data_IF_635885077565
#
_entry.id   IF_635885077565
#
_cell.length_a   1.000
_cell.length_b   1.000
_cell.length_c   1.000
_cell.angle_alpha   90.00
_cell.angle_beta   90.00
_cell.angle_gamma   90.00
#
_symmetry.space_group_name_H-M   'P 1'
#
loop_
_entity.id
_entity.type
_entity.pdbx_description
1 polymer ?
#
# COMPACT_ATOMS: atom_id res chain seq x y z
N UNK A 1 -19.85 -5.88 10.63
CA UNK A 1 -19.59 -6.20 9.35
C UNK A 1 -19.52 -4.55 8.22
N UNK A 2 -20.21 -3.96 8.71
CA UNK A 2 -20.03 -2.20 8.27
C UNK A 2 -18.42 -2.02 8.15
N UNK A 3 -17.86 -1.69 9.15
CA UNK A 3 -16.48 -1.75 9.62
C UNK A 3 -15.49 -2.65 9.17
N UNK A 4 -15.85 -3.84 9.09
CA UNK A 4 -14.85 -4.77 7.81
C UNK A 4 -14.89 -5.32 6.56
N UNK A 5 -16.07 -4.21 6.23
CA UNK A 5 -16.46 -3.55 4.88
C UNK A 5 -15.68 -2.49 4.74
N UNK A 6 -15.79 -1.08 5.43
CA UNK A 6 -14.86 -0.07 5.11
C UNK A 6 -13.24 -0.21 5.64
N UNK A 7 -12.87 -1.32 6.40
CA UNK A 7 -11.69 -1.86 6.43
C UNK A 7 -11.03 -2.33 5.44
N UNK A 8 -11.54 -3.15 4.48
CA UNK A 8 -11.46 -3.58 3.24
C UNK A 8 -11.09 -2.53 2.25
N UNK A 9 -12.10 -1.86 2.05
CA UNK A 9 -12.02 -0.61 1.00
C UNK A 9 -11.45 0.17 1.53
N UNK A 10 -10.89 0.94 2.45
CA UNK A 10 -9.61 1.84 2.58
C UNK A 10 -8.46 1.35 2.57
N UNK A 11 -8.25 0.09 2.81
CA UNK A 11 -6.62 -0.52 3.17
C UNK A 11 -6.66 -1.19 1.83
N UNK A 12 -7.94 -1.64 0.65
CA UNK A 12 -7.45 -1.87 -0.48
C UNK A 12 -6.96 -0.45 -1.35
N UNK A 13 -7.99 0.41 -1.06
CA UNK A 13 -7.51 1.93 -1.60
C UNK A 13 -6.05 2.54 -0.77
N UNK A 14 -5.99 1.89 0.01
CA UNK A 14 -4.19 2.57 0.60
C UNK A 14 -3.11 1.61 -0.52
N UNK A 15 -3.29 0.17 -0.34
CA UNK A 15 -2.44 -0.71 -1.25
C UNK A 15 -2.43 -0.40 -2.42
N UNK A 16 -3.80 -0.08 -3.53
CA UNK A 16 -3.59 0.45 -5.02
C UNK A 16 -2.73 2.02 -4.71
N UNK A 17 -2.80 2.74 -3.71
CA UNK A 17 -2.12 4.01 -4.01
C UNK A 17 -0.09 3.50 -4.00
N UNK A 18 0.08 2.50 -2.74
CA UNK A 18 0.89 2.00 -2.80
C UNK A 18 1.46 1.86 -4.47
N UNK A 19 0.90 0.84 -4.91
CA UNK A 19 1.32 0.15 -6.36
C UNK A 19 1.61 1.09 -7.15
N UNK A 20 0.45 2.47 -6.95
CA UNK A 20 0.79 3.36 -8.47
C UNK A 20 1.39 4.41 -7.96
N UNK A 21 1.87 4.73 -6.72
CA UNK A 21 3.22 5.32 -6.48
C UNK A 21 4.83 5.13 -7.01
N UNK A 22 4.74 3.38 -6.54
CA UNK A 22 6.02 2.62 -6.81
C UNK A 22 5.78 2.73 -8.58
N UNK A 23 5.03 2.56 -9.44
CA UNK A 23 4.90 2.02 -10.78
C UNK A 23 5.26 3.49 -11.59
N UNK A 24 4.30 4.80 -11.23
CA UNK A 24 4.86 5.95 -11.53
C UNK A 24 5.93 6.43 -11.22
N UNK A 25 7.30 5.90 -10.42
CA UNK A 25 8.23 6.38 -9.81
C UNK A 25 9.35 6.92 -11.08
N UNK A 26 9.90 7.81 -11.22
CA UNK A 26 10.56 8.15 -11.94
C UNK A 26 12.06 7.86 -11.93
N UNK A 27 12.85 7.57 -12.79
CA UNK A 27 13.84 6.71 -12.47
C UNK A 27 15.19 7.77 -11.70
N UNK A 28 15.61 6.91 -10.96
CA UNK A 28 16.87 7.61 -9.64
C UNK A 28 15.86 8.18 -8.37
N UNK A 29 14.77 7.62 -8.46
CA UNK A 29 14.18 8.17 -7.37
C UNK A 29 13.35 6.91 -6.41
N UNK A 30 13.58 7.02 -5.24
CA UNK A 30 12.78 5.74 -4.35
C UNK A 30 11.24 5.22 -4.58
N UNK A 31 11.32 4.28 -5.14
CA UNK A 31 9.82 3.90 -5.45
C UNK A 31 9.07 3.15 -4.58
N UNK A 32 9.13 3.33 -3.08
CA UNK A 32 7.63 3.07 -2.20
C UNK A 32 8.12 4.63 -1.44
N UNK A 33 7.13 4.47 -0.84
CA UNK A 33 7.26 5.80 0.34
C UNK A 33 7.72 5.28 1.31
N UNK A 34 7.93 7.12 2.43
CA UNK A 34 8.60 6.38 3.89
C UNK A 34 7.31 7.00 4.34
N UNK A 35 6.07 7.50 4.44
CA UNK A 35 4.51 7.72 4.92
C UNK A 35 3.40 7.78 4.26
N UNK A 36 2.32 8.03 4.17
CA UNK A 36 1.24 7.44 3.83
C UNK A 36 1.12 8.74 3.24
N UNK A 37 1.14 10.47 4.01
CA UNK A 37 1.03 11.48 3.65
C UNK A 37 1.87 11.56 2.07
N UNK A 38 3.02 10.97 1.99
CA UNK A 38 3.62 10.89 0.59
C UNK A 38 2.66 10.57 -0.90
N UNK A 39 1.36 9.99 -0.30
CA UNK A 39 0.36 9.19 -1.30
C UNK A 39 -0.04 10.21 -1.81
N UNK A 40 -0.25 11.14 -0.36
CA UNK A 40 -1.42 12.38 -0.98
C UNK A 40 -0.65 13.27 -2.05
N UNK A 41 0.31 13.59 -2.06
CA UNK A 41 1.51 14.85 -2.57
C UNK A 41 2.36 14.28 -3.18
N UNK A 42 2.90 13.40 -4.40
CA UNK A 42 3.88 13.01 -4.84
C UNK A 42 4.51 14.03 -5.18
N UNK A 43 5.70 14.97 -4.88
CA UNK A 43 6.22 16.02 -5.36
C UNK A 43 7.55 15.58 -6.55
N UNK A 44 7.64 14.17 -6.57
CA UNK A 44 8.67 13.55 -7.18
C UNK A 44 8.66 14.20 -9.03
N UNK A 45 7.48 14.60 -8.93
CA UNK A 45 7.31 15.57 -10.74
C UNK A 45 7.15 16.89 -10.47
N UNK A 46 7.49 17.39 -11.62
CA UNK A 46 6.84 18.94 -11.75
C UNK A 46 5.51 19.54 -11.74
N UNK A 47 4.07 19.12 -11.75
CA UNK A 47 3.36 19.13 -10.97
C UNK A 47 2.97 18.01 -10.04
N UNK A 48 2.48 18.19 -8.65
CA UNK A 48 2.35 17.00 -7.54
C UNK A 48 1.33 16.17 -8.14
N UNK A 49 1.50 15.12 -7.96
CA UNK A 49 0.47 13.52 -7.91
C UNK A 49 0.06 13.30 -7.16
N UNK A 50 -1.65 13.26 -7.39
CA UNK A 50 -2.47 12.76 -5.96
C UNK A 50 -2.61 10.95 -6.32
N UNK A 51 -1.89 10.27 -5.51
CA UNK A 51 -2.19 8.37 -5.80
C UNK A 51 -3.35 8.34 -4.85
N UNK A 52 -3.59 8.75 -3.54
CA UNK A 52 -4.78 8.78 -2.63
C UNK A 52 -5.30 9.87 -2.14
N UNK A 53 -6.62 9.95 -1.83
CA UNK A 53 -7.51 10.95 -1.99
C UNK A 53 -7.22 11.62 -0.45
N UNK A 54 -7.14 10.59 0.70
CA UNK A 54 -6.49 11.50 1.82
C UNK A 54 -5.70 10.36 2.81
N UNK A 55 -5.21 10.23 3.63
CA UNK A 55 -4.73 9.47 4.50
C UNK A 55 -6.45 8.95 5.92
N UNK A 56 -7.38 7.78 5.20
CA UNK A 56 -8.11 7.20 5.71
C UNK A 56 -7.76 6.87 6.97
N UNK A 57 -9.19 7.08 8.00
CA UNK A 57 -9.16 6.47 9.36
C UNK A 57 -9.54 5.02 9.28
N UNK A 58 -8.46 4.32 10.23
CA UNK A 58 -8.88 3.15 10.33
C UNK A 58 -10.24 3.12 11.26
N UNK A 59 -11.17 2.18 10.48
CA UNK A 59 -12.78 2.13 11.34
C UNK A 59 -12.60 1.26 12.39
N UNK A 60 -11.59 0.69 13.30
CA UNK A 60 -11.65 -0.04 14.07
C UNK A 60 -10.75 0.79 15.16
N UNK A 61 -10.42 1.48 14.88
CA UNK A 61 -9.27 2.26 15.84
C UNK A 61 -10.00 4.10 16.43
N UNK A 62 -10.45 4.46 15.13
CA UNK A 62 -11.51 5.86 14.78
C UNK A 62 -10.13 6.58 14.32
N UNK A 63 -8.84 5.88 14.24
CA UNK A 63 -7.21 7.26 13.49
C UNK A 63 -7.42 6.53 12.68
N UNK A 64 -6.26 8.06 12.06
CA UNK A 64 -5.68 7.73 10.77
C UNK A 64 -4.24 7.24 11.24
N UNK A 65 -4.31 5.99 11.97
CA UNK A 65 -3.48 5.25 12.41
C UNK A 65 -2.98 3.69 12.39
N UNK A 66 -2.85 4.12 11.00
CA UNK A 66 -2.54 2.41 10.12
C UNK A 66 -0.95 2.55 10.82
N UNK A 67 -1.16 0.94 11.26
CA UNK A 67 0.40 0.25 11.09
C UNK A 67 1.07 -0.09 10.00
N UNK A 68 2.48 0.64 9.56
CA UNK A 68 2.56 0.72 8.32
C UNK A 68 3.83 -0.90 7.87
N UNK A 69 3.63 -1.44 7.31
CA UNK A 69 4.40 -2.50 6.94
C UNK A 69 5.96 -2.29 5.96
N UNK A 70 6.99 -1.91 6.91
CA UNK A 70 8.25 -1.61 5.52
C UNK A 70 8.43 -2.76 5.20
N UNK A 71 8.92 -2.93 4.16
CA UNK A 71 9.74 -4.12 3.35
C UNK A 71 10.76 -3.53 2.10
N UNK A 72 11.15 -4.92 1.70
CA UNK A 72 12.06 -4.58 0.69
C UNK A 72 11.51 -5.67 -0.57
N UNK A 73 11.30 -4.99 -1.56
CA UNK A 73 10.59 -6.01 -2.70
C UNK A 73 11.51 -5.61 -4.08
N UNK A 74 11.81 -6.40 -4.66
CA UNK A 74 12.55 -6.45 -6.03
C UNK A 74 11.53 -5.41 -6.43
N UNK A 75 11.79 -4.41 -7.53
CA UNK A 75 11.25 -3.87 -8.84
C UNK A 75 11.89 -3.66 -10.01
N UNK A 76 11.38 -3.61 -11.02
CA UNK A 76 12.42 -3.56 -12.33
C UNK A 76 11.50 -1.50 -12.45
N UNK A 77 12.64 -1.05 -12.81
CA UNK A 77 12.49 0.73 -13.03
C UNK A 77 13.59 0.85 -14.15
N UNK A 78 12.71 1.81 -15.15
CA UNK A 78 13.40 2.13 -16.19
C UNK A 78 13.01 0.90 -17.53
N UNK A 79 13.65 1.93 -18.53
CA UNK A 79 13.06 1.14 -19.87
C UNK A 79 14.41 -0.32 -20.25
N UNK A 80 15.45 -0.73 -19.64
CA UNK A 80 16.05 -1.22 -19.33
C UNK A 80 15.96 -2.29 -18.47
N UNK A 81 14.86 -2.26 -18.08
CA UNK A 81 14.26 -3.48 -16.28
C UNK A 81 14.91 -3.82 -15.45
N UNK A 82 15.88 -2.95 -14.97
CA UNK A 82 16.70 -2.98 -14.19
C UNK A 82 16.54 -3.21 -12.93
N UNK A 83 16.57 -4.61 -12.67
CA UNK A 83 16.16 -4.76 -11.16
C UNK A 83 16.98 -3.74 -10.01
N UNK A 84 16.21 -3.15 -9.17
CA UNK A 84 16.41 -2.70 -8.09
C UNK A 84 15.45 -3.32 -6.88
N UNK A 85 16.31 -3.30 -5.49
CA UNK A 85 15.60 -3.46 -4.60
C UNK A 85 15.34 -2.04 -3.54
N UNK A 86 13.81 -2.24 -3.49
CA UNK A 86 13.15 -0.91 -3.37
C UNK A 86 13.05 -1.00 -1.87
N UNK A 87 13.25 -0.28 -0.96
CA UNK A 87 12.61 0.18 0.53
C UNK A 87 11.85 1.14 0.76
N UNK A 88 10.54 0.73 1.57
CA UNK A 88 9.81 1.41 1.96
C UNK A 88 8.68 0.78 2.53
N UNK A 89 7.68 1.98 2.60
CA UNK A 89 6.26 0.94 2.71
C UNK A 89 5.58 0.14 1.82
N UNK A 90 5.70 -1.10 1.77
CA UNK A 90 5.04 -2.55 0.82
C UNK A 90 3.94 -2.89 1.32
N UNK A 91 2.62 -1.89 2.25
CA UNK A 91 1.44 -2.30 3.20
C UNK A 91 1.41 -1.68 3.90
N UNK A 92 0.00 -1.76 4.96
CA UNK A 92 -0.81 -1.50 5.97
C UNK A 92 -1.55 -2.27 6.59
N UNK A 93 -1.68 -2.56 7.79
CA UNK A 93 -2.75 -3.01 8.37
C UNK A 93 -3.24 -2.21 9.56
N UNK A 94 -4.50 -2.71 10.04
CA UNK A 94 -4.95 -2.13 11.64
C UNK A 94 -4.61 -2.60 12.64
N UNK A 95 -4.62 -1.76 13.81
CA UNK A 95 -3.71 -1.53 15.27
C UNK A 95 -4.41 -2.34 15.72
N UNK A 96 -5.69 -2.56 15.49
CA UNK A 96 -6.71 -2.99 16.12
C UNK A 96 -7.17 -4.60 16.05
N UNK A 97 -6.74 -5.27 17.69
CA UNK A 97 -6.74 -6.85 17.78
C UNK A 97 -8.62 -7.52 17.44
N UNK A 98 -9.47 -6.23 17.29
CA UNK A 98 -10.67 -6.45 17.20
C UNK A 98 -10.84 -7.58 16.54
N UNK A 99 -12.32 -9.22 17.00
CA UNK A 99 -12.42 -9.90 15.65
C UNK A 99 -13.23 -9.37 14.81
N UNK A 100 -13.05 -10.32 13.52
CA UNK A 100 -13.70 -10.06 12.63
C UNK A 100 -14.68 -11.10 12.50
N UNK A 101 -16.07 -10.61 11.92
CA UNK A 101 -17.09 -11.09 12.20
C UNK A 101 -17.56 -12.04 10.83
N UNK A 102 -16.99 -11.21 9.89
CA UNK A 102 -17.59 -11.52 8.09
C UNK A 102 -16.81 -11.89 7.38
N UNK A 103 -15.14 -12.16 8.08
CA UNK A 103 -14.41 -12.25 7.25
C UNK A 103 -13.14 -13.24 8.60
N UNK A 104 -14.14 -13.78 9.36
CA UNK A 104 -13.49 -14.91 10.40
C UNK A 104 -12.61 -16.04 10.14
N UNK A 105 -13.17 -16.37 8.74
CA UNK A 105 -12.54 -17.51 8.33
C UNK A 105 -11.01 -17.85 7.64
N UNK A 106 -11.11 -16.24 7.50
CA UNK A 106 -9.67 -16.12 6.94
C UNK A 106 -8.56 -15.07 7.31
N UNK A 107 -9.10 -14.73 8.49
CA UNK A 107 -8.89 -12.59 9.11
C UNK A 107 -9.35 -13.22 10.38
N UNK A 108 -8.98 -13.75 11.36
CA UNK A 108 -9.57 -13.58 12.95
C UNK A 108 -10.02 -12.27 13.39
N UNK A 109 -8.51 -11.62 13.18
CA UNK A 109 -9.03 -9.69 14.10
C UNK A 109 -8.53 -8.79 12.44
N UNK A 110 -9.04 -7.66 12.43
CA UNK A 110 -8.62 -6.67 12.00
C UNK A 110 -6.99 -6.22 11.99
N UNK A 111 -6.32 -7.03 12.91
CA UNK A 111 -4.98 -6.68 12.62
C UNK A 111 -4.24 -7.78 11.94
N UNK A 112 -4.89 -8.77 11.66
CA UNK A 112 -4.31 -9.90 10.93
C UNK A 112 -4.84 -9.68 9.62
N UNK A 113 -5.59 -8.84 9.08
CA UNK A 113 -5.63 -8.56 7.66
C UNK A 113 -5.16 -7.11 7.08
N UNK A 114 -3.75 -8.07 6.55
CA UNK A 114 -2.83 -7.45 5.75
C UNK A 114 -3.14 -6.63 3.98
N UNK A 115 -3.08 -5.33 3.90
CA UNK A 115 -3.06 -4.85 2.85
C UNK A 115 -1.79 -4.47 2.69
N UNK A 116 -1.12 -5.08 1.34
CA UNK A 116 -0.34 -4.99 0.73
C UNK A 116 0.13 -4.01 -0.74
N UNK A 117 0.66 -3.44 -1.28
CA UNK A 117 0.48 -2.95 -2.68
C UNK A 117 0.34 -4.22 -3.55
N UNK A 118 -0.28 -4.45 -4.59
CA UNK A 118 0.27 -4.91 -5.80
C UNK A 118 1.23 -4.64 -6.66
N UNK A 119 1.96 -5.10 -6.33
CA UNK A 119 3.59 -4.67 -7.71
C UNK A 119 3.30 -5.96 -8.31
N UNK A 120 3.36 -5.12 -9.43
CA UNK A 120 3.49 -6.57 -10.82
C UNK A 120 5.06 -6.87 -10.66
N UNK A 121 4.95 -8.36 -10.19
CA UNK A 121 6.45 -8.86 -10.14
C UNK A 121 6.45 -9.35 -11.98
N UNK A 122 7.79 -8.55 -12.62
CA UNK A 122 7.95 -9.01 -14.16
C UNK A 122 7.44 -10.27 -14.91
N UNK A 123 6.55 -10.31 -15.26
CA UNK A 123 5.86 -11.08 -15.75
C UNK A 123 6.72 -12.31 -16.46
N UNK A 124 6.95 -13.64 -16.12
CA UNK A 124 7.88 -14.68 -16.51
C UNK A 124 6.80 -15.14 -17.43
N UNK A 125 6.15 -15.01 -18.97
CA UNK A 125 5.90 -15.74 -19.84
C UNK A 125 6.42 -16.11 -20.90
N UNK A 126 7.50 -17.11 -20.05
CA UNK A 126 7.98 -18.05 -21.43
C UNK A 126 7.17 -19.01 -21.35
N UNK A 127 6.00 -19.53 -22.22
CA UNK A 127 5.37 -20.73 -22.55
C UNK A 127 5.92 -20.55 -24.42
#
# INVERSE_FOLDING_TARGET
REREAELRFRGEAIALALGRYAEQTPLGQPPLPRRLEDLLADTRFPKPRRHLRQVYTDPFTGRPDWELMFGQVPMTTGPDARLVQATGIVGVRSRSNKALRAYAQQYKTAHDWVFTATLSSPSNQGQ
#
